data_IF_377259345422
#
_entry.id   IF_377259345422
#
_cell.length_a   1.000
_cell.length_b   1.000
_cell.length_c   1.000
_cell.angle_alpha   90.00
_cell.angle_beta   90.00
_cell.angle_gamma   90.00
#
_symmetry.space_group_name_H-M   'P 1'
#
loop_
_entity.id
_entity.type
_entity.pdbx_description
1 polymer ?
#
# COMPACT_ATOMS: atom_id res chain seq x y z
N UNK A 1 -40.82 32.15 -2.40
CA UNK A 1 -41.03 30.62 -2.22
C UNK A 1 -40.13 29.81 -3.54
N UNK A 2 -39.05 30.11 -3.35
CA UNK A 2 -37.33 29.49 -3.93
C UNK A 2 -37.36 28.10 -3.13
N UNK A 3 -37.53 26.87 -3.51
CA UNK A 3 -37.03 25.75 -3.93
C UNK A 3 -35.73 25.25 -3.18
N UNK A 4 -34.90 24.88 -2.15
CA UNK A 4 -33.61 24.72 -1.90
C UNK A 4 -33.21 23.45 -2.66
N UNK A 5 -32.39 23.10 -3.95
CA UNK A 5 -32.62 21.48 -4.20
C UNK A 5 -31.34 21.30 -3.47
N UNK A 6 -31.27 19.93 -2.89
CA UNK A 6 -30.34 19.23 -2.15
C UNK A 6 -29.48 18.60 -2.58
N UNK A 7 -28.06 19.33 -1.86
CA UNK A 7 -26.60 18.64 -2.23
C UNK A 7 -26.40 17.29 -1.79
N UNK A 8 -26.60 16.33 -2.61
CA UNK A 8 -26.19 14.69 -2.93
C UNK A 8 -25.48 14.37 -3.37
N UNK A 9 -23.82 14.58 -3.27
CA UNK A 9 -22.85 13.44 -3.92
C UNK A 9 -21.28 13.62 -3.08
N UNK A 10 -21.77 13.00 -2.37
CA UNK A 10 -20.05 12.48 -1.59
C UNK A 10 -19.69 11.66 -2.33
N UNK A 11 -18.57 11.85 -2.82
CA UNK A 11 -17.21 10.95 -3.57
C UNK A 11 -17.14 9.35 -2.94
N UNK A 12 -17.68 8.96 -1.94
CA UNK A 12 -17.36 8.15 -1.38
C UNK A 12 -18.90 6.83 -1.15
N UNK A 13 -18.82 5.74 -2.38
CA UNK A 13 -19.71 4.88 -2.34
C UNK A 13 -20.17 4.30 -1.34
N UNK A 14 -21.28 4.84 0.04
CA UNK A 14 -21.82 4.30 0.68
C UNK A 14 -23.55 4.58 0.47
N UNK A 15 -24.11 3.93 -0.42
CA UNK A 15 -25.45 3.79 -1.00
C UNK A 15 -25.97 2.64 -0.34
N UNK A 16 -26.55 2.96 0.59
CA UNK A 16 -27.73 2.18 1.29
C UNK A 16 -28.87 2.27 0.97
N UNK A 17 -29.32 1.82 -0.25
CA UNK A 17 -31.02 1.94 -0.70
C UNK A 17 -31.48 0.91 -0.70
N UNK A 18 -32.94 0.93 0.34
CA UNK A 18 -33.94 -0.26 0.38
C UNK A 18 -34.55 -0.31 -0.95
N UNK A 19 -34.30 -1.11 -1.82
CA UNK A 19 -35.42 -0.98 -2.84
C UNK A 19 -36.85 -2.52 -2.56
N UNK A 20 -37.45 -2.27 -2.42
CA UNK A 20 -38.46 -3.04 -2.44
C UNK A 20 -38.99 -3.81 -2.86
N UNK A 21 -38.68 -3.97 -4.42
CA UNK A 21 -38.98 -5.12 -5.28
C UNK A 21 -38.39 -5.95 -5.61
N UNK A 22 -37.38 -6.71 -4.60
CA UNK A 22 -36.81 -7.55 -4.51
C UNK A 22 -37.20 -9.09 -4.39
N UNK A 23 -38.80 -8.91 -4.31
CA UNK A 23 -39.18 -10.56 -4.08
C UNK A 23 -40.22 -11.23 -4.43
N UNK A 24 -39.70 -11.20 -5.48
CA UNK A 24 -40.17 -11.68 -7.20
C UNK A 24 -39.50 -12.02 -8.32
N UNK A 25 -38.19 -12.84 -8.04
CA UNK A 25 -37.77 -13.28 -9.06
C UNK A 25 -36.68 -14.65 -8.42
N UNK A 26 -37.44 -15.32 -7.85
CA UNK A 26 -37.37 -17.06 -8.13
C UNK A 26 -36.94 -18.08 -9.37
N UNK A 27 -35.94 -18.17 -8.84
CA UNK A 27 -35.91 -19.85 -10.17
C UNK A 27 -35.75 -19.60 -11.74
N UNK A 28 -34.02 -20.15 -12.03
CA UNK A 28 -33.57 -20.56 -13.36
C UNK A 28 -33.07 -19.74 -14.30
N UNK A 29 -31.59 -19.78 -13.71
CA UNK A 29 -30.75 -19.01 -14.93
C UNK A 29 -29.59 -20.17 -14.66
N UNK A 30 -29.25 -20.68 -15.55
CA UNK A 30 -27.92 -22.17 -15.34
C UNK A 30 -26.59 -20.85 -15.89
N UNK A 31 -26.42 -19.88 -15.62
CA UNK A 31 -25.29 -19.19 -16.35
C UNK A 31 -24.56 -17.91 -15.64
N UNK A 32 -24.80 -17.66 -14.32
CA UNK A 32 -24.68 -16.49 -13.61
C UNK A 32 -22.82 -17.45 -12.78
N UNK A 33 -22.29 -17.42 -13.49
CA UNK A 33 -20.81 -17.93 -12.96
C UNK A 33 -19.24 -17.26 -12.89
N UNK A 34 -19.83 -15.89 -13.16
CA UNK A 34 -18.74 -14.88 -12.86
C UNK A 34 -18.88 -13.71 -11.90
N UNK A 35 -18.53 -14.66 -10.56
CA UNK A 35 -18.88 -13.57 -9.53
C UNK A 35 -17.09 -12.84 -9.40
N UNK A 36 -17.01 -12.12 -8.86
CA UNK A 36 -16.00 -11.12 -8.04
C UNK A 36 -14.89 -12.09 -7.49
N UNK A 37 -13.73 -12.10 -7.84
CA UNK A 37 -12.44 -12.97 -7.08
C UNK A 37 -12.49 -12.58 -5.60
N UNK A 38 -13.00 -13.28 -4.71
CA UNK A 38 -12.73 -13.87 -3.47
C UNK A 38 -11.04 -13.80 -3.27
N UNK A 39 -10.42 -12.70 -3.19
CA UNK A 39 -9.08 -13.27 -2.82
C UNK A 39 -8.52 -14.34 -1.73
N UNK A 40 -8.98 -14.47 -1.17
CA UNK A 40 -9.12 -15.42 0.01
C UNK A 40 -9.78 -16.74 0.16
N UNK A 41 -10.80 -16.87 -0.86
CA UNK A 41 -11.80 -18.43 -0.83
C UNK A 41 -12.31 -18.58 0.09
N UNK A 42 -12.81 -17.40 1.04
CA UNK A 42 -13.31 -17.75 2.48
C UNK A 42 -15.20 -17.79 2.51
N UNK A 43 -15.50 -17.48 1.06
CA UNK A 43 -16.94 -17.20 0.99
C UNK A 43 -17.96 -18.70 0.91
N UNK A 44 -17.36 -19.88 1.53
CA UNK A 44 -17.89 -20.92 1.93
C UNK A 44 -18.14 -21.60 3.42
N UNK A 45 -17.43 -20.54 4.56
CA UNK A 45 -17.11 -21.63 5.53
C UNK A 45 -18.28 -21.29 6.60
N UNK A 46 -19.35 -20.99 6.13
CA UNK A 46 -20.98 -20.74 7.01
C UNK A 46 -21.48 -22.87 7.05
N UNK A 47 -20.58 -23.90 7.01
CA UNK A 47 -21.49 -24.93 7.20
C UNK A 47 -20.25 -25.79 8.33
N UNK A 48 -20.94 -26.55 8.15
CA UNK A 48 -20.15 -27.96 9.71
C UNK A 48 -19.19 -28.31 8.72
N UNK A 49 -17.66 -27.91 9.72
CA UNK A 49 -17.00 -28.16 8.87
C UNK A 49 -16.37 -29.83 9.24
N UNK A 50 -16.62 -30.70 8.33
CA UNK A 50 -15.94 -32.08 8.58
C UNK A 50 -14.34 -32.66 7.63
N UNK A 51 -13.72 -33.10 8.74
CA UNK A 51 -12.24 -32.93 9.05
C UNK A 51 -11.74 -33.58 7.72
N UNK A 52 -12.52 -34.26 7.25
CA UNK A 52 -12.36 -34.67 5.34
C UNK A 52 -12.11 -33.79 4.65
N UNK A 53 -13.18 -32.80 4.86
CA UNK A 53 -12.60 -31.36 3.60
C UNK A 53 -11.77 -30.36 4.37
N UNK A 54 -11.25 -30.40 5.37
CA UNK A 54 -10.01 -29.83 5.38
C UNK A 54 -8.87 -30.69 4.77
N UNK A 55 -9.02 -31.96 4.56
CA UNK A 55 -7.95 -32.89 4.15
C UNK A 55 -7.76 -32.86 2.93
N UNK A 56 -8.86 -32.51 2.05
CA UNK A 56 -8.96 -32.69 0.72
C UNK A 56 -8.66 -31.04 0.32
N UNK A 57 -8.56 -29.99 0.71
CA UNK A 57 -8.30 -28.54 0.69
C UNK A 57 -7.29 -28.64 0.75
N UNK A 58 -6.16 -29.16 1.92
CA UNK A 58 -4.66 -29.27 2.22
C UNK A 58 -4.56 -30.02 1.04
N UNK A 59 -4.59 -30.73 0.57
CA UNK A 59 -4.13 -31.89 -0.53
C UNK A 59 -3.96 -30.84 -2.31
N UNK A 60 -5.27 -30.03 -2.12
CA UNK A 60 -5.07 -29.15 -3.59
C UNK A 60 -4.18 -28.09 -3.33
N UNK A 61 -4.09 -27.45 -1.87
CA UNK A 61 -3.16 -26.43 -1.51
C UNK A 61 -2.07 -27.26 -1.83
N UNK A 62 -1.68 -28.19 -1.25
CA UNK A 62 0.02 -28.48 -1.24
C UNK A 62 0.14 -29.13 -2.88
N UNK A 63 -0.58 -29.30 -3.65
CA UNK A 63 -0.78 -30.09 -4.74
C UNK A 63 -0.42 -28.71 -6.11
N UNK A 64 -0.93 -27.46 -5.38
CA UNK A 64 -0.54 -26.07 -5.82
C UNK A 64 0.79 -25.46 -5.90
N UNK A 65 0.83 -25.94 -4.28
CA UNK A 65 2.04 -25.40 -4.19
C UNK A 65 3.53 -26.18 -4.45
N UNK A 66 3.44 -27.59 -4.89
CA UNK A 66 4.80 -28.26 -5.27
C UNK A 66 4.71 -27.79 -6.89
N UNK A 67 4.33 -26.99 -7.58
CA UNK A 67 4.37 -26.62 -8.53
C UNK A 67 5.03 -25.10 -8.19
N UNK A 68 4.95 -24.56 -7.31
CA UNK A 68 5.86 -23.12 -6.97
C UNK A 68 7.12 -23.21 -6.03
N UNK A 69 7.04 -24.17 -5.83
CA UNK A 69 7.94 -24.94 -4.37
C UNK A 69 9.47 -24.61 -4.70
N UNK A 70 9.89 -24.10 -6.16
CA UNK A 70 11.11 -23.83 -5.66
C UNK A 70 11.87 -22.42 -6.05
N UNK A 71 10.78 -21.63 -5.92
CA UNK A 71 10.85 -20.34 -6.06
C UNK A 71 10.60 -19.68 -4.63
N UNK A 72 10.10 -20.56 -3.42
CA UNK A 72 10.39 -20.35 -2.64
C UNK A 72 10.63 -20.39 -1.58
N UNK A 73 11.97 -21.29 -1.38
CA UNK A 73 12.80 -21.76 -0.49
C UNK A 73 13.79 -20.91 0.02
N UNK A 74 14.03 -19.70 -0.66
CA UNK A 74 15.16 -18.98 -0.15
C UNK A 74 14.68 -17.58 0.77
N UNK A 75 13.20 -17.41 1.58
CA UNK A 75 13.46 -16.75 2.89
C UNK A 75 12.59 -16.91 3.44
N UNK A 76 13.78 -16.67 4.99
CA UNK A 76 12.76 -17.50 6.02
C UNK A 76 12.28 -16.00 6.76
N UNK A 77 10.93 -15.36 6.07
CA UNK A 77 10.54 -14.68 6.74
C UNK A 77 9.82 -14.32 8.27
N UNK A 78 10.90 -14.07 9.16
CA UNK A 78 10.58 -13.68 10.24
C UNK A 78 9.77 -12.74 10.72
N UNK A 79 8.67 -12.19 10.21
CA UNK A 79 7.44 -11.75 10.53
C UNK A 79 5.60 -11.75 10.06
N UNK A 80 4.84 -11.19 10.52
CA UNK A 80 3.54 -11.45 10.20
C UNK A 80 3.58 -11.29 8.83
N UNK A 81 4.16 -10.66 7.72
CA UNK A 81 4.35 -9.96 6.78
C UNK A 81 5.57 -10.25 5.70
N UNK A 82 5.40 -10.85 4.79
CA UNK A 82 6.69 -11.02 3.97
C UNK A 82 7.04 -9.75 2.98
N UNK A 83 7.85 -9.11 3.88
CA UNK A 83 7.89 -7.26 2.73
C UNK A 83 9.05 -8.18 1.70
N UNK A 84 9.91 -8.71 2.12
CA UNK A 84 10.97 -9.18 1.13
C UNK A 84 9.82 -9.63 -0.40
N UNK A 85 9.15 -10.41 -0.21
CA UNK A 85 7.85 -10.35 -1.54
C UNK A 85 7.78 -10.12 -1.77
N UNK A 86 6.87 -8.79 -1.38
CA UNK A 86 6.06 -7.36 -1.53
C UNK A 86 7.65 -6.09 -2.26
N UNK A 87 8.55 -6.40 -1.71
CA UNK A 87 9.77 -5.86 -2.81
C UNK A 87 9.94 -6.45 -3.77
N UNK A 88 10.20 -7.65 -4.16
CA UNK A 88 10.05 -7.84 -5.49
C UNK A 88 9.15 -8.04 -6.22
N UNK A 89 8.04 -8.38 -5.81
CA UNK A 89 6.80 -7.79 -7.03
C UNK A 89 6.80 -6.56 -6.90
N UNK A 90 6.65 -5.29 -6.31
CA UNK A 90 6.70 -3.79 -6.46
C UNK A 90 7.61 -4.31 -7.77
N UNK A 91 9.34 -4.43 -7.77
CA UNK A 91 10.10 -4.21 -8.40
C UNK A 91 9.51 -4.64 -9.78
N UNK A 92 9.16 -6.24 -9.25
CA UNK A 92 9.03 -6.49 -11.11
C UNK A 92 7.86 -5.97 -11.67
N UNK A 93 6.77 -5.12 -10.66
CA UNK A 93 5.35 -4.79 -11.66
C UNK A 93 5.94 -3.45 -12.01
N UNK A 94 6.96 -2.63 -11.52
CA UNK A 94 7.41 -1.23 -12.02
C UNK A 94 8.12 -1.42 -13.03
N UNK A 95 9.33 -2.58 -13.25
CA UNK A 95 10.00 -3.18 -14.31
C UNK A 95 10.96 -2.15 -14.52
N UNK A 96 11.47 -2.06 -15.62
CA UNK A 96 12.45 -1.34 -15.86
C UNK A 96 12.32 0.26 -16.09
N UNK A 97 13.29 0.94 -14.92
CA UNK A 97 12.96 2.79 -15.26
C UNK A 97 14.35 3.12 -15.14
N UNK A 98 14.50 3.94 -16.21
CA UNK A 98 15.39 4.79 -16.76
C UNK A 98 16.66 5.09 -15.48
N UNK A 99 17.48 5.56 -15.47
CA UNK A 99 18.25 6.23 -14.14
C UNK A 99 17.93 7.88 -14.46
N UNK A 100 17.96 8.36 -13.49
CA UNK A 100 17.75 9.89 -13.54
C UNK A 100 19.01 10.43 -14.15
N UNK A 101 18.60 11.68 -14.63
CA UNK A 101 20.02 12.21 -15.10
C UNK A 101 20.74 13.36 -13.79
N UNK A 102 21.90 13.33 -13.79
CA UNK A 102 22.30 14.11 -12.25
C UNK A 102 22.32 15.70 -12.73
N UNK A 103 21.77 16.19 -14.22
CA UNK A 103 21.24 18.18 -14.08
C UNK A 103 20.01 17.44 -13.45
N UNK A 104 19.02 16.55 -13.74
CA UNK A 104 17.29 16.37 -13.16
C UNK A 104 18.03 16.31 -11.50
N UNK A 105 18.37 15.69 -11.13
CA UNK A 105 18.98 15.35 -9.54
C UNK A 105 19.72 16.61 -9.14
N UNK A 106 20.23 17.29 -9.27
CA UNK A 106 20.64 18.79 -9.20
C UNK A 106 19.78 19.78 -9.07
N UNK A 107 18.55 19.99 -10.13
CA UNK A 107 17.50 20.66 -10.75
C UNK A 107 16.75 20.62 -8.72
N UNK A 108 16.19 19.31 -8.89
CA UNK A 108 15.54 19.26 -7.73
C UNK A 108 16.68 19.89 -6.28
N UNK A 109 17.78 18.87 -6.02
CA UNK A 109 18.11 19.89 -5.18
C UNK A 109 18.16 21.52 -5.18
N UNK A 110 18.11 22.39 -5.97
CA UNK A 110 18.17 23.64 -6.07
C UNK A 110 17.04 23.93 -5.72
N UNK A 111 16.02 23.41 -5.99
CA UNK A 111 14.40 23.67 -5.87
C UNK A 111 13.85 23.52 -4.54
N UNK A 112 14.57 22.58 -4.12
CA UNK A 112 14.24 22.28 -2.35
C UNK A 112 14.99 23.62 -1.88
N UNK A 113 15.98 24.00 -1.92
CA UNK A 113 17.29 24.85 -1.36
C UNK A 113 16.69 26.24 -1.44
N UNK A 114 16.16 26.64 -2.71
CA UNK A 114 14.84 27.63 -2.81
C UNK A 114 14.27 27.80 -1.98
N UNK A 115 13.31 26.85 -1.64
CA UNK A 115 11.85 26.33 -1.20
C UNK A 115 12.19 26.67 0.60
N UNK A 116 13.65 25.77 1.14
CA UNK A 116 13.85 26.12 2.61
C UNK A 116 14.53 27.61 2.89
N UNK A 117 14.88 28.48 1.67
CA UNK A 117 15.35 29.64 2.04
C UNK A 117 14.09 30.50 1.90
N UNK A 118 13.45 30.17 1.39
CA UNK A 118 11.63 30.83 1.34
C UNK A 118 11.13 30.48 2.28
N UNK A 119 10.83 29.45 3.19
CA UNK A 119 10.03 29.04 4.08
C UNK A 119 11.21 29.54 5.65
N UNK A 120 12.24 29.94 5.46
CA UNK A 120 12.98 30.30 6.32
C UNK A 120 12.37 31.98 6.90
N UNK A 121 12.02 32.48 5.56
CA UNK A 121 11.27 33.94 5.85
C UNK A 121 9.77 34.09 6.67
N UNK A 122 9.08 32.78 6.37
CA UNK A 122 7.64 32.93 6.73
C UNK A 122 7.32 31.76 7.43
N UNK A 123 8.20 30.93 8.48
CA UNK A 123 8.14 29.84 10.04
C UNK A 123 9.82 30.05 10.21
N UNK A 124 9.20 29.97 11.97
CA UNK A 124 9.88 30.01 12.82
C UNK A 124 10.29 28.98 13.15
N UNK A 125 9.55 27.15 12.46
CA UNK A 125 9.99 25.82 12.58
C UNK A 125 11.59 26.20 11.36
N UNK A 126 12.34 25.57 12.02
CA UNK A 126 13.94 25.11 11.30
C UNK A 126 13.83 24.09 9.95
N UNK A 127 14.94 24.29 9.29
CA UNK A 127 15.19 23.35 8.26
C UNK A 127 14.85 21.82 8.51
N UNK A 128 13.86 20.99 7.75
CA UNK A 128 13.96 19.66 8.61
C UNK A 128 14.65 18.69 7.21
N UNK A 129 15.05 19.37 6.35
CA UNK A 129 15.88 18.81 5.02
C UNK A 129 17.18 18.84 5.14
N UNK A 130 17.86 17.78 5.40
CA UNK A 130 19.61 17.62 5.04
C UNK A 130 20.00 17.17 3.65
N UNK A 131 19.16 16.79 3.06
CA UNK A 131 19.36 16.58 1.75
C UNK A 131 17.96 16.30 0.64
N UNK A 132 18.20 16.17 -0.47
CA UNK A 132 17.36 16.65 -1.30
C UNK A 132 18.09 15.59 -2.73
N UNK A 133 16.44 14.91 -3.19
CA UNK A 133 17.17 13.85 -4.02
C UNK A 133 16.03 13.99 -5.03
N UNK A 134 16.40 13.23 -6.66
CA UNK A 134 14.93 12.84 -7.39
C UNK A 134 15.37 11.35 -7.04
N UNK A 135 13.96 10.69 -6.82
CA UNK A 135 13.79 9.06 -6.81
C UNK A 135 12.89 8.61 -7.80
N UNK A 136 13.58 7.43 -8.40
CA UNK A 136 12.68 6.50 -9.34
C UNK A 136 11.48 5.73 -8.51
N UNK A 137 10.35 4.86 -9.15
CA UNK A 137 9.28 4.69 -8.55
C UNK A 137 10.07 3.21 -7.75
N UNK A 138 11.51 2.65 -8.11
CA UNK A 138 12.11 1.81 -7.55
C UNK A 138 12.99 2.33 -6.01
N UNK A 139 13.52 3.61 -6.00
CA UNK A 139 14.06 4.20 -4.64
C UNK A 139 13.15 4.58 -3.95
N UNK A 140 11.59 4.62 -4.47
CA UNK A 140 10.98 4.73 -3.72
C UNK A 140 9.71 4.04 -2.49
N UNK A 141 9.64 2.74 -3.53
CA UNK A 141 9.60 1.36 -2.43
C UNK A 141 10.59 1.22 -1.76
N UNK A 142 11.76 0.86 -1.84
CA UNK A 142 12.66 0.85 -1.33
C UNK A 142 12.93 1.65 0.23
N UNK A 143 13.02 2.86 -0.36
CA UNK A 143 13.29 4.04 0.76
C UNK A 143 12.25 4.41 1.72
N UNK A 144 10.92 3.80 1.53
CA UNK A 144 9.04 3.52 2.14
C UNK A 144 9.38 2.26 3.25
N UNK A 145 10.03 1.24 2.64
CA UNK A 145 9.69 -0.31 3.02
C UNK A 145 9.52 -0.08 4.39
N UNK A 146 10.58 0.32 5.17
CA UNK A 146 10.65 0.72 6.81
C UNK A 146 9.50 0.93 7.65
N UNK A 147 9.32 2.36 6.37
CA UNK A 147 7.99 2.89 7.75
C UNK A 147 6.73 1.57 7.56
N UNK A 148 6.13 1.61 5.76
CA UNK A 148 5.60 0.26 5.40
C UNK A 148 5.37 -0.87 6.73
N UNK A 149 6.91 -0.98 7.03
CA UNK A 149 6.89 -2.31 8.32
C UNK A 149 5.87 -2.27 9.17
N UNK A 150 6.83 -0.85 9.65
CA UNK A 150 6.22 0.07 11.02
C UNK A 150 4.44 0.13 11.58
N UNK A 151 3.90 0.22 9.60
CA UNK A 151 2.40 0.37 9.81
C UNK A 151 1.55 -1.05 9.84
N UNK A 152 2.20 -1.51 8.61
CA UNK A 152 1.01 -2.75 8.41
C UNK A 152 1.46 -3.80 9.79
N UNK A 153 2.84 -4.07 10.66
CA UNK A 153 3.33 -5.27 11.69
C UNK A 153 2.26 -5.16 12.45
N UNK A 154 1.65 -4.19 13.23
CA UNK A 154 0.77 -4.36 13.85
C UNK A 154 -0.54 -4.73 13.92
N UNK A 155 -0.78 -4.21 12.49
CA UNK A 155 -2.30 -4.73 12.09
C UNK A 155 -2.15 -6.16 11.19
N UNK A 156 -1.02 -6.65 10.78
CA UNK A 156 -1.36 -8.27 10.41
C UNK A 156 -1.20 -8.77 11.88
N UNK A 157 -0.42 -8.52 12.91
CA UNK A 157 -0.93 -9.07 14.51
C UNK A 157 -1.43 -9.31 14.68
N UNK A 158 -2.49 -8.44 14.55
CA UNK A 158 -3.72 -8.11 15.35
C UNK A 158 -4.82 -8.98 14.61
N UNK A 159 -4.75 -9.69 13.36
CA UNK A 159 -5.27 -10.43 12.58
C UNK A 159 -5.15 -11.50 12.63
N UNK A 160 -3.72 -12.19 13.33
CA UNK A 160 -3.21 -13.64 13.29
C UNK A 160 -3.48 -13.76 14.72
N UNK A 161 -3.98 -12.52 15.49
CA UNK A 161 -4.41 -13.14 16.99
C UNK A 161 -5.98 -13.78 17.01
N UNK A 162 -6.74 -12.58 16.33
CA UNK A 162 -7.97 -12.87 15.96
C UNK A 162 -8.44 -13.80 15.75
N UNK A 163 -7.87 -14.74 14.35
CA UNK A 163 -7.54 -16.12 13.98
C UNK A 163 -7.24 -16.75 14.57
N UNK A 164 -6.11 -16.72 15.26
CA UNK A 164 -5.86 -17.90 16.61
C UNK A 164 -6.47 -18.47 17.85
N UNK A 165 -7.31 -17.34 17.89
CA UNK A 165 -8.24 -16.46 19.03
C UNK A 165 -10.04 -17.45 18.83
N UNK A 166 -10.32 -17.38 17.59
CA UNK A 166 -11.20 -18.13 17.16
C UNK A 166 -10.90 -19.85 17.13
N UNK A 167 -9.79 -20.14 17.05
CA UNK A 167 -9.89 -21.60 17.28
C UNK A 167 -10.45 -22.46 18.31
N UNK A 168 -11.19 -23.43 17.83
CA UNK A 168 -11.50 -24.50 19.09
C UNK A 168 -10.61 -24.99 20.26
N UNK A 169 -10.25 -25.06 21.00
CA UNK A 169 -9.28 -25.01 22.08
C UNK A 169 -8.65 -26.66 22.17
N UNK A 170 -9.57 -27.57 21.35
CA UNK A 170 -8.92 -29.01 20.58
C UNK A 170 -7.72 -29.05 19.76
N UNK A 171 -8.48 -28.04 18.92
CA UNK A 171 -7.42 -27.79 17.67
C UNK A 171 -5.85 -27.05 18.35
N UNK A 172 -5.94 -25.95 19.37
CA UNK A 172 -5.35 -25.19 19.41
C UNK A 172 -3.76 -25.88 20.26
N UNK A 173 -3.59 -27.53 20.66
CA UNK A 173 -3.21 -28.14 21.62
C UNK A 173 -2.68 -28.89 20.29
N UNK A 174 -3.16 -29.04 19.04
CA UNK A 174 -2.43 -30.01 18.02
C UNK A 174 -2.22 -28.31 16.73
N UNK A 175 -2.12 -27.66 17.17
CA UNK A 175 -2.23 -26.60 15.51
C UNK A 175 -1.04 -25.89 15.50
N UNK A 176 0.30 -25.75 16.79
CA UNK A 176 1.44 -25.25 16.12
C UNK A 176 1.97 -25.35 15.12
N UNK A 177 2.60 -26.42 14.26
CA UNK A 177 2.35 -26.74 12.98
C UNK A 177 1.88 -25.92 11.95
N UNK A 178 0.44 -26.20 12.35
CA UNK A 178 -0.53 -25.52 11.20
C UNK A 178 -0.84 -24.13 11.37
N UNK A 179 -1.19 -23.51 12.57
CA UNK A 179 -0.58 -21.85 12.61
C UNK A 179 0.21 -21.59 12.19
N UNK A 180 1.88 -22.24 12.61
CA UNK A 180 2.99 -21.66 11.26
C UNK A 180 2.69 -21.87 10.55
N UNK A 181 2.38 -22.57 9.42
CA UNK A 181 1.78 -22.52 7.66
C UNK A 181 0.62 -21.42 7.66
N UNK A 182 -0.40 -21.56 8.34
CA UNK A 182 -1.16 -20.40 8.21
C UNK A 182 -1.04 -19.11 7.98
N UNK A 183 0.39 -18.79 9.05
CA UNK A 183 1.01 -17.79 9.28
C UNK A 183 1.88 -17.54 8.01
N UNK A 184 2.66 -18.06 7.79
CA UNK A 184 3.74 -18.34 6.23
C UNK A 184 2.66 -17.73 5.45
N UNK A 185 1.54 -18.21 4.95
CA UNK A 185 0.68 -18.23 3.97
C UNK A 185 0.10 -16.81 3.69
N UNK A 186 -0.63 -16.47 5.06
CA UNK A 186 -0.47 -15.20 5.35
C UNK A 186 -0.25 -14.11 5.40
N UNK A 187 0.89 -13.86 5.84
CA UNK A 187 1.96 -13.28 5.54
C UNK A 187 2.44 -13.27 4.04
N UNK A 188 2.66 -14.28 2.87
CA UNK A 188 2.69 -14.05 1.67
C UNK A 188 1.85 -13.81 0.81
N UNK A 189 0.30 -13.63 1.24
CA UNK A 189 -0.88 -12.85 0.39
C UNK A 189 -0.33 -11.44 0.79
N UNK A 190 -0.15 -11.10 2.14
CA UNK A 190 -0.10 -9.93 2.40
C UNK A 190 0.85 -8.96 1.59
N UNK A 191 2.37 -9.48 2.09
CA UNK A 191 3.22 -9.39 1.04
C UNK A 191 3.34 -9.06 -0.59
N UNK A 192 1.95 -10.25 -0.94
CA UNK A 192 2.03 -9.85 -2.36
C UNK A 192 0.88 -8.96 -2.93
N UNK A 193 -0.18 -8.65 -2.03
CA UNK A 193 -1.00 -7.35 -2.24
C UNK A 193 0.06 -6.23 -1.83
N UNK A 194 0.79 -5.76 -0.52
CA UNK A 194 1.25 -5.35 -0.08
C UNK A 194 2.10 -4.73 -1.58
N UNK A 195 3.00 -5.40 -1.77
CA UNK A 195 3.50 -5.28 -2.97
C UNK A 195 3.02 -4.77 -5.04
N UNK A 196 1.83 -4.85 -4.64
CA UNK A 196 1.38 -4.65 -5.99
C UNK A 196 0.58 -3.44 -5.86
N UNK A 197 0.37 -3.20 -4.40
CA UNK A 197 -0.27 -1.83 -4.15
C UNK A 197 0.96 -0.80 -4.03
N UNK A 198 2.35 -1.40 -3.36
CA UNK A 198 3.16 -0.04 -3.14
C UNK A 198 3.96 0.35 -4.74
N UNK A 199 3.89 -0.96 -5.68
CA UNK A 199 4.28 -0.76 -7.53
C UNK A 199 3.39 0.44 -8.15
N UNK A 200 1.96 0.43 -7.47
CA UNK A 200 0.85 1.42 -8.12
C UNK A 200 1.19 2.74 -7.60
N UNK A 201 1.23 2.89 -6.29
CA UNK A 201 1.29 3.90 -5.24
C UNK A 201 2.45 4.50 -6.03
N UNK A 202 3.52 3.89 -6.18
CA UNK A 202 5.18 4.18 -6.39
C UNK A 202 5.14 5.35 -8.07
N UNK A 203 3.97 5.33 -8.86
CA UNK A 203 4.18 5.87 -9.66
C UNK A 203 3.15 6.78 -9.61
N UNK A 204 2.33 6.98 -8.37
CA UNK A 204 1.11 8.49 -8.98
C UNK A 204 1.62 9.42 -7.59
N UNK A 205 2.93 8.50 -6.86
CA UNK A 205 3.13 9.96 -5.82
C UNK A 205 4.04 10.78 -6.16
N UNK A 206 4.51 12.28 -5.92
CA UNK A 206 5.06 13.27 -6.39
C UNK A 206 6.27 13.58 -5.54
N UNK A 207 6.00 13.39 -4.41
CA UNK A 207 6.82 13.21 -3.47
C UNK A 207 6.95 12.22 -1.98
N UNK A 208 8.47 12.61 -1.35
CA UNK A 208 8.68 11.11 0.00
C UNK A 208 7.45 11.51 0.73
N UNK A 209 6.42 12.66 0.84
CA UNK A 209 5.80 12.78 1.76
C UNK A 209 4.05 12.82 1.26
N UNK A 210 4.08 13.04 0.15
CA UNK A 210 2.75 12.88 -1.23
C UNK A 210 1.59 12.47 -0.22
N UNK A 211 1.76 11.56 0.42
CA UNK A 211 0.28 11.11 1.26
C UNK A 211 0.52 11.47 2.50
N UNK A 212 0.74 12.46 3.21
CA UNK A 212 0.87 13.22 4.34
C UNK A 212 0.81 12.33 5.38
N UNK A 213 2.40 11.16 5.24
CA UNK A 213 2.86 10.92 6.18
C UNK A 213 4.65 10.53 5.88
N UNK A 214 5.67 10.65 6.92
CA UNK A 214 7.06 10.67 6.56
C UNK A 214 7.36 9.26 6.64
N UNK A 215 6.95 8.91 5.01
CA UNK A 215 7.52 7.52 4.48
C UNK A 215 8.63 6.91 4.53
N UNK A 216 9.83 8.56 3.95
CA UNK A 216 11.27 8.07 3.56
C UNK A 216 11.98 7.87 5.12
N UNK A 217 13.31 7.83 4.77
CA UNK A 217 14.44 8.62 5.79
C UNK A 217 14.47 9.65 6.30
N UNK A 218 14.63 10.21 7.53
CA UNK A 218 14.10 11.56 7.79
C UNK A 218 15.30 12.06 7.80
N UNK A 219 14.83 13.65 7.15
CA UNK A 219 15.62 14.92 6.47
C UNK A 219 16.29 14.06 5.40
N UNK A 220 15.32 13.14 4.11
CA UNK A 220 15.64 13.23 2.29
C UNK A 220 14.20 13.88 2.25
N UNK A 221 14.51 14.69 1.75
CA UNK A 221 13.29 15.11 0.88
C UNK A 221 13.44 14.92 -0.80
N UNK A 222 12.53 14.08 -0.88
CA UNK A 222 12.21 13.43 -2.33
C UNK A 222 11.37 13.49 -3.00
N UNK A 223 12.01 13.85 -4.86
CA UNK A 223 10.47 14.32 -5.66
C UNK A 223 11.15 13.33 -6.75
N UNK A 224 9.85 13.14 -7.06
CA UNK A 224 9.73 11.58 -8.56
C UNK A 224 9.29 12.26 -10.05
N UNK A 225 10.35 12.50 -10.28
CA UNK A 225 10.30 13.16 -11.71
C UNK A 225 9.50 12.40 -12.73
N UNK A 226 9.49 11.39 -13.13
CA UNK A 226 8.45 10.55 -13.93
C UNK A 226 7.03 10.99 -13.54
N UNK A 227 7.18 10.87 -11.90
CA UNK A 227 5.45 11.35 -11.53
C UNK A 227 5.19 12.73 -12.04
N UNK A 228 5.54 13.34 -11.69
CA UNK A 228 5.65 14.99 -11.85
C UNK A 228 5.45 15.47 -13.59
N UNK A 229 6.11 14.44 -14.39
CA UNK A 229 6.15 14.81 -15.74
C UNK A 229 4.67 14.21 -16.35
N UNK A 230 4.07 13.34 -15.89
CA UNK A 230 2.67 12.83 -15.70
C UNK A 230 1.87 13.49 -14.99
N UNK A 231 1.91 13.96 -13.84
CA UNK A 231 1.30 14.81 -13.58
C UNK A 231 1.05 16.29 -14.21
N UNK A 232 2.31 16.92 -14.48
CA UNK A 232 2.39 17.76 -15.84
C UNK A 232 1.83 18.20 -16.89
N UNK A 233 1.50 16.71 -17.30
CA UNK A 233 0.85 16.23 -18.70
C UNK A 233 -0.56 17.14 -18.64
N UNK A 234 -1.08 18.40 -19.39
CA UNK A 234 -2.50 18.62 -18.98
C UNK A 234 -2.83 19.75 -18.37
N UNK A 235 -1.55 20.30 -17.54
CA UNK A 235 -1.41 21.79 -16.74
C UNK A 235 -1.10 22.74 -17.93
N UNK A 236 -1.57 24.12 -17.24
CA UNK A 236 -0.57 25.01 -18.03
C UNK A 236 0.02 25.65 -17.72
N UNK A 237 0.87 25.57 -16.49
CA UNK A 237 2.06 25.52 -15.59
C UNK A 237 3.41 25.05 -15.93
N UNK A 238 4.20 25.66 -16.02
CA UNK A 238 5.63 25.26 -16.44
C UNK A 238 5.76 23.73 -15.17
N UNK A 239 6.98 23.00 -15.88
CA UNK A 239 7.05 21.99 -15.02
C UNK A 239 8.15 22.78 -14.24
N UNK A 240 9.22 23.46 -14.11
CA UNK A 240 9.37 24.29 -13.18
C UNK A 240 8.67 24.88 -12.26
N UNK A 241 7.72 25.45 -12.54
CA UNK A 241 6.91 26.05 -11.15
C UNK A 241 6.22 24.69 -10.44
N UNK A 242 5.97 23.84 -11.26
CA UNK A 242 5.12 22.46 -10.69
C UNK A 242 6.51 22.29 -9.30
N UNK A 243 7.54 22.27 -10.07
CA UNK A 243 8.72 21.65 -9.36
C UNK A 243 8.92 22.47 -8.22
N UNK A 244 9.16 23.62 -8.29
CA UNK A 244 9.54 24.65 -7.43
C UNK A 244 7.95 24.44 -5.94
N UNK A 245 7.09 24.59 -6.83
CA UNK A 245 5.53 24.12 -5.75
C UNK A 245 5.67 22.80 -4.76
N UNK A 246 6.21 21.61 -5.65
CA UNK A 246 6.46 20.22 -5.01
C UNK A 246 7.94 21.20 -3.85
N UNK A 247 8.18 21.38 -4.21
CA UNK A 247 9.88 21.17 -3.62
C UNK A 247 9.35 22.35 -2.47
N UNK A 248 8.32 23.44 -2.35
CA UNK A 248 8.04 24.10 -0.86
C UNK A 248 7.25 23.45 -0.06
N UNK A 249 5.75 22.74 -0.80
CA UNK A 249 5.20 21.71 0.14
C UNK A 249 6.12 20.57 0.61
N UNK A 250 6.98 19.80 0.01
CA UNK A 250 7.87 19.04 0.49
C UNK A 250 8.97 19.44 1.60
N UNK A 251 9.61 20.75 1.64
CA UNK A 251 10.25 21.66 2.38
C UNK A 251 9.46 21.82 3.86
N UNK A 252 8.35 21.79 3.57
CA UNK A 252 7.03 22.30 4.76
C UNK A 252 6.70 21.30 5.42
N UNK A 253 6.41 20.03 4.59
CA UNK A 253 5.89 18.93 5.25
C UNK A 253 7.50 18.41 6.34
N UNK A 254 8.74 17.82 5.38
CA UNK A 254 9.58 17.97 6.64
C UNK A 254 9.96 18.72 7.46
N UNK A 255 10.08 20.00 7.61
CA UNK A 255 9.73 20.92 8.51
C UNK A 255 8.66 20.41 9.77
N UNK A 256 7.66 20.28 9.32
CA UNK A 256 6.57 19.94 10.36
C UNK A 256 6.73 18.62 11.25
N UNK A 257 7.23 17.36 10.70
CA UNK A 257 7.51 16.49 10.75
C UNK A 257 8.64 15.82 12.04
N UNK A 258 9.65 16.71 11.49
CA UNK A 258 10.81 16.95 12.24
C UNK A 258 10.82 17.89 13.36
N UNK A 259 9.63 18.88 13.26
CA UNK A 259 9.95 19.19 15.00
C UNK A 259 8.42 19.17 15.61
N UNK A 260 7.20 18.93 15.05
CA UNK A 260 5.95 18.44 15.81
C UNK A 260 6.32 16.90 16.07
N UNK A 261 6.29 16.83 16.68
CA UNK A 261 6.32 14.34 17.44
C UNK A 261 5.10 14.38 17.34
N UNK A 262 4.15 14.63 17.30
CA UNK A 262 2.81 14.13 17.78
C UNK A 262 1.88 13.72 16.14
N UNK A 263 2.66 14.34 15.12
CA UNK A 263 2.46 14.38 13.77
C UNK A 263 3.06 13.21 12.53
N UNK A 264 4.02 12.82 13.34
CA UNK A 264 4.67 12.02 12.71
C UNK A 264 4.61 10.42 12.93
#
# INVERSE_FOLDING_TARGET
MSTVRGMADLPFGFSGGDDPDREKRGENDPDSGKGSADPFGLGGLGGEFDMADLGQIFTRLGQMFSGAGSAMAGGQASGPVNYELARQLASSSIGFVAPIPAATNQAIGDAVHLAETWLDGVTALPAGTTKAIAWTPNDWVDNTLETWKRLCDPMAQQIATVWAAALPEEAKNMAGPLLSMMSQMGGMAFGSQLGQALARLSREVLTSTDIGLPLGPKGIAALLPDAIESFAAGLEQSRSEIVTFLAAREAAHHRLFSHVPWLA
#
